data_IF_551083246121
#
_entry.id   IF_551083246121
#
_cell.length_a   1.000
_cell.length_b   1.000
_cell.length_c   1.000
_cell.angle_alpha   90.00
_cell.angle_beta   90.00
_cell.angle_gamma   90.00
#
_symmetry.space_group_name_H-M   'P 1'
#
loop_
_entity.id
_entity.type
_entity.pdbx_description
1 polymer ?
#
# COMPACT_ATOMS: atom_id res chain seq x y z
N UNK A 1 -7.53 54.68 9.76
CA UNK A 1 -8.02 54.04 7.84
C UNK A 1 -7.26 52.72 8.18
N UNK A 2 -8.20 51.43 7.91
CA UNK A 2 -7.93 50.02 8.33
C UNK A 2 -7.42 49.22 7.19
N UNK A 3 -6.37 48.80 7.01
CA UNK A 3 -6.30 47.78 6.06
C UNK A 3 -5.02 46.85 5.87
N UNK A 4 -5.57 45.96 6.82
CA UNK A 4 -5.35 44.54 6.75
C UNK A 4 -4.07 43.90 5.89
N UNK A 5 -3.32 42.73 6.51
CA UNK A 5 -2.05 42.44 6.22
C UNK A 5 -2.54 41.08 5.46
N UNK A 6 -1.98 40.78 3.95
CA UNK A 6 -1.91 39.63 3.55
C UNK A 6 -0.91 39.02 3.37
N UNK A 7 -1.17 38.17 4.28
CA UNK A 7 -0.58 37.09 4.42
C UNK A 7 -1.30 36.05 3.33
N UNK A 8 0.05 35.91 2.53
CA UNK A 8 -0.16 34.50 1.24
C UNK A 8 0.58 33.48 1.57
N UNK A 9 -0.68 32.36 1.95
CA UNK A 9 -0.69 31.34 2.18
C UNK A 9 0.73 30.97 1.40
N UNK A 10 1.53 30.18 1.09
CA UNK A 10 2.27 29.45 0.31
C UNK A 10 1.51 28.31 -0.15
N UNK A 11 1.04 28.19 -1.18
CA UNK A 11 0.35 26.90 -2.07
C UNK A 11 1.56 26.10 -2.15
N UNK A 12 1.63 25.26 -0.93
CA UNK A 12 2.66 23.91 -0.88
C UNK A 12 2.95 23.46 -2.19
N UNK A 13 2.69 23.67 -3.44
CA UNK A 13 3.05 22.44 -4.47
C UNK A 13 3.91 21.11 -4.05
N UNK A 14 2.74 20.27 -3.54
CA UNK A 14 3.37 19.13 -3.43
C UNK A 14 4.38 18.52 -4.86
N UNK A 15 5.38 18.17 -4.63
CA UNK A 15 6.06 17.09 -5.28
C UNK A 15 5.63 16.16 -6.58
N UNK A 16 5.25 15.83 -7.83
CA UNK A 16 4.68 14.38 -8.24
C UNK A 16 5.34 13.85 -7.44
N UNK A 17 4.41 13.22 -6.17
CA UNK A 17 4.51 12.35 -4.81
C UNK A 17 5.47 10.78 -5.37
N UNK A 18 6.62 10.65 -6.16
CA UNK A 18 7.26 9.36 -6.34
C UNK A 18 6.92 8.58 -5.08
N UNK A 19 6.81 7.17 -5.16
CA UNK A 19 6.72 6.37 -4.58
C UNK A 19 8.00 6.40 -3.64
N UNK A 20 7.94 6.41 -2.15
CA UNK A 20 9.27 6.03 -1.93
C UNK A 20 10.30 4.91 -2.41
N UNK A 21 11.41 4.99 -2.06
CA UNK A 21 12.49 4.15 -2.39
C UNK A 21 12.01 3.01 -1.69
N UNK A 22 12.30 1.31 -2.25
CA UNK A 22 11.83 0.47 -2.15
C UNK A 22 10.38 -0.23 -2.62
N UNK A 23 9.63 0.88 -2.57
CA UNK A 23 8.31 0.92 -2.55
C UNK A 23 8.28 1.08 -4.00
N UNK A 24 7.13 -0.18 -5.01
CA UNK A 24 7.09 -0.04 -6.42
C UNK A 24 5.58 -0.77 -7.13
N UNK A 25 5.38 -0.08 -7.94
CA UNK A 25 4.36 -0.58 -8.46
C UNK A 25 4.85 -2.13 -9.23
N UNK A 26 3.19 -2.69 -9.22
CA UNK A 26 3.38 -4.24 -9.32
C UNK A 26 1.19 -4.90 -10.18
N UNK A 27 1.60 -5.75 -10.71
CA UNK A 27 0.39 -6.24 -11.37
C UNK A 27 -0.06 -7.26 -9.80
N UNK A 28 -1.14 -7.71 -10.01
CA UNK A 28 -1.95 -8.53 -9.25
C UNK A 28 -1.60 -10.03 -9.68
N UNK A 29 -2.04 -10.40 -11.16
CA UNK A 29 -1.90 -11.24 -11.65
C UNK A 29 -0.09 -11.40 -12.34
N UNK A 30 0.22 -13.02 -12.47
CA UNK A 30 1.62 -13.25 -13.00
C UNK A 30 1.55 -13.25 -14.34
N UNK A 31 0.27 -12.62 -14.93
CA UNK A 31 -0.32 -13.46 -15.87
C UNK A 31 0.01 -12.48 -17.66
N UNK A 32 -0.23 -11.54 -17.47
CA UNK A 32 -0.46 -10.72 -18.60
C UNK A 32 0.08 -9.75 -18.27
N UNK A 33 1.07 -8.78 -19.43
CA UNK A 33 2.10 -7.79 -19.74
C UNK A 33 0.92 -6.87 -19.44
N UNK A 34 0.27 -6.39 -20.28
CA UNK A 34 -0.74 -5.58 -20.52
C UNK A 34 -2.12 -5.53 -19.18
N UNK A 35 -1.76 -6.28 -17.98
CA UNK A 35 -2.41 -5.55 -16.99
C UNK A 35 -2.35 -4.31 -16.33
N UNK A 36 -2.76 -3.60 -15.73
CA UNK A 36 -2.88 -2.21 -15.25
C UNK A 36 -2.11 -2.20 -13.67
N UNK A 37 -0.74 -1.85 -13.06
CA UNK A 37 -0.45 -1.90 -12.10
C UNK A 37 -1.34 -1.66 -11.04
N UNK A 38 -1.85 -2.53 -10.23
CA UNK A 38 -3.04 -2.61 -8.86
C UNK A 38 -2.10 -2.57 -7.52
N UNK A 39 -1.22 -2.99 -7.66
CA UNK A 39 -0.38 -3.35 -6.10
C UNK A 39 0.39 -2.50 -5.87
N UNK A 40 0.50 -1.95 -4.70
CA UNK A 40 2.09 -1.29 -4.61
C UNK A 40 2.71 -2.43 -3.46
N UNK A 41 3.86 -2.72 -3.39
CA UNK A 41 4.62 -3.15 -2.75
C UNK A 41 5.79 -3.38 -2.41
N UNK A 42 6.52 -3.69 -1.22
CA UNK A 42 8.07 -3.55 -0.88
C UNK A 42 8.41 -4.90 -0.37
N UNK A 43 9.61 -5.71 -0.91
CA UNK A 43 9.91 -6.70 -0.52
C UNK A 43 9.07 -7.77 -0.66
N UNK A 44 8.53 -8.03 -2.14
CA UNK A 44 7.30 -8.64 -1.96
C UNK A 44 6.41 -8.75 -1.08
N UNK A 45 6.01 -7.96 -0.66
CA UNK A 45 5.46 -7.66 0.82
C UNK A 45 4.04 -6.41 0.34
N UNK A 46 2.83 -7.45 0.01
CA UNK A 46 1.45 -6.60 -1.22
C UNK A 46 1.14 -5.38 0.11
N UNK A 47 0.94 -4.17 0.37
CA UNK A 47 0.53 -3.25 1.11
C UNK A 47 -0.69 -2.55 0.55
N UNK A 48 -0.28 -1.95 -0.50
CA UNK A 48 -2.05 -1.39 -1.20
C UNK A 48 -2.65 -2.60 -2.08
N UNK A 49 -3.27 -2.74 -2.43
CA UNK A 49 -4.14 -3.89 -3.64
C UNK A 49 -5.42 -2.99 -4.06
N UNK A 50 -5.40 -2.43 -5.44
CA UNK A 50 -6.10 -2.24 -5.97
C UNK A 50 -7.69 -3.19 -7.08
N UNK A 51 -8.08 -3.10 -7.06
CA UNK A 51 -9.53 -3.65 -7.73
C UNK A 51 -11.00 -2.65 -8.48
N UNK A 52 -11.16 -3.03 -9.27
CA UNK A 52 -12.29 -2.88 -9.87
C UNK A 52 -13.15 -3.42 -9.80
N UNK A 53 -14.29 -3.33 -8.86
CA UNK A 53 -15.55 -4.03 -8.89
C UNK A 53 -16.36 -4.69 -10.23
N UNK A 54 -16.56 -5.52 -10.40
CA UNK A 54 -17.36 -6.10 -11.81
C UNK A 54 -18.91 -5.57 -11.89
N UNK A 55 -19.83 -4.89 -10.42
CA UNK A 55 -21.09 -5.15 -10.15
C UNK A 55 -20.84 -3.37 -11.25
N UNK A 56 -20.49 -2.82 -10.53
CA UNK A 56 -20.57 -0.64 -10.61
C UNK A 56 -19.60 -0.40 -11.15
N UNK A 57 -18.56 -1.02 -11.84
CA UNK A 57 -17.30 -0.94 -12.49
C UNK A 57 -16.10 0.62 -11.18
N UNK A 58 -16.79 0.63 -10.15
CA UNK A 58 -16.07 1.24 -8.70
C UNK A 58 -14.64 0.98 -8.87
N UNK A 59 -14.22 1.62 -8.92
CA UNK A 59 -12.41 1.36 -8.01
C UNK A 59 -12.73 0.95 -6.67
N UNK A 60 -11.46 0.28 -6.32
CA UNK A 60 -11.36 0.38 -4.62
C UNK A 60 -10.05 0.12 -4.35
N UNK A 61 -9.14 0.67 -3.51
CA UNK A 61 -8.15 0.26 -2.73
C UNK A 61 -8.19 -0.14 -1.50
N UNK A 62 -7.07 -1.55 -1.08
CA UNK A 62 -7.06 -1.76 -0.29
C UNK A 62 -5.84 -1.49 0.32
N UNK A 63 -6.04 -0.81 1.54
CA UNK A 63 -4.76 -0.46 2.01
C UNK A 63 -4.50 -1.48 3.25
N UNK A 64 -3.48 -1.47 3.63
CA UNK A 64 -2.72 -2.24 4.87
C UNK A 64 -3.21 -3.51 4.30
N UNK A 65 -3.02 -4.17 2.92
CA UNK A 65 -3.40 -5.58 2.69
C UNK A 65 -2.86 -6.59 2.88
N UNK A 66 -1.21 -6.09 3.94
CA UNK A 66 -0.42 -7.13 4.63
C UNK A 66 -1.22 -7.63 6.07
N UNK A 67 -1.73 -6.18 6.56
CA UNK A 67 -2.43 -6.75 7.99
C UNK A 67 -3.73 -7.38 7.61
N UNK A 68 -4.29 -7.15 7.08
CA UNK A 68 -5.67 -7.60 6.88
C UNK A 68 -6.64 -8.56 6.14
N UNK A 69 -4.72 -8.79 5.13
CA UNK A 69 -5.85 -10.10 4.34
C UNK A 69 -6.67 -9.54 3.47
N UNK A 70 -7.22 -11.22 2.26
CA UNK A 70 -7.85 -10.51 1.25
C UNK A 70 -9.57 -10.26 2.34
N UNK A 71 -10.12 -9.17 1.64
CA UNK A 71 -11.07 -8.66 2.33
C UNK A 71 -11.32 -8.11 3.48
N UNK A 72 -10.04 -7.14 3.84
CA UNK A 72 -9.67 -6.35 5.06
C UNK A 72 -10.65 -5.26 4.47
N UNK A 73 -10.21 -4.04 5.35
CA UNK A 73 -10.74 -2.34 5.25
C UNK A 73 -10.37 -1.93 3.61
N UNK A 74 -11.59 -1.46 3.11
CA UNK A 74 -10.96 -0.67 1.65
C UNK A 74 -11.64 1.14 1.17
N UNK A 75 -11.20 1.29 0.68
CA UNK A 75 -11.63 2.84 0.06
C UNK A 75 -12.14 2.57 -1.17
N UNK A 76 -13.13 3.71 -1.61
CA UNK A 76 -13.83 4.06 -3.00
C UNK A 76 -13.06 4.98 -3.73
N UNK A 77 -12.80 4.80 -4.67
CA UNK A 77 -12.04 5.56 -5.72
C UNK A 77 -12.84 5.87 -6.78
N UNK A 78 -12.76 7.47 -6.93
CA UNK A 78 -13.81 7.75 -8.04
C UNK A 78 -13.03 7.47 -10.04
N UNK A 79 -11.55 7.10 -9.67
CA UNK A 79 -11.21 6.19 -11.14
C UNK A 79 -10.12 5.91 -10.85
N UNK A 80 -9.07 4.85 -11.49
CA UNK A 80 -8.45 4.19 -11.82
C UNK A 80 -6.75 5.26 -10.70
N UNK A 81 -6.62 6.21 -11.73
CA UNK A 81 -5.67 7.45 -11.62
C UNK A 81 -6.28 7.97 -10.31
N UNK A 82 -7.32 7.99 -10.05
CA UNK A 82 -7.13 8.65 -8.37
C UNK A 82 -6.62 7.81 -7.41
N UNK A 83 -7.04 6.99 -7.59
CA UNK A 83 -7.01 5.67 -6.62
C UNK A 83 -5.65 5.13 -6.93
N UNK A 84 -4.74 5.27 -7.59
CA UNK A 84 -3.05 5.63 -7.40
C UNK A 84 -2.41 6.43 -6.82
N UNK A 85 -2.71 7.57 -6.96
CA UNK A 85 -2.50 8.70 -6.57
C UNK A 85 -2.27 9.52 -5.02
N UNK A 86 -4.13 8.42 -4.96
CA UNK A 86 -4.39 8.81 -3.03
C UNK A 86 -3.61 7.19 -2.40
N UNK A 87 -3.23 5.96 -2.95
CA UNK A 87 -2.18 5.02 -2.23
C UNK A 87 -0.66 5.42 -2.40
N UNK A 88 -0.29 6.13 -3.38
CA UNK A 88 1.06 6.42 -2.96
C UNK A 88 0.87 7.92 -2.17
N UNK A 89 0.15 9.01 -2.39
CA UNK A 89 0.63 9.90 -1.00
C UNK A 89 0.00 8.76 0.46
N UNK A 90 -0.95 7.64 0.61
CA UNK A 90 -0.79 7.24 1.93
C UNK A 90 0.70 6.62 2.20
N UNK A 91 0.99 5.84 1.26
CA UNK A 91 2.64 5.20 1.43
C UNK A 91 3.43 6.01 1.74
N UNK A 92 3.71 7.29 1.37
CA UNK A 92 4.20 8.32 1.66
C UNK A 92 4.29 8.62 2.75
N UNK A 93 2.82 9.05 3.40
CA UNK A 93 2.63 8.91 4.78
C UNK A 93 2.49 8.59 5.90
N UNK A 94 2.59 7.21 5.46
CA UNK A 94 3.17 5.88 6.44
C UNK A 94 3.90 5.11 6.20
N UNK A 95 5.02 5.55 5.47
CA UNK A 95 6.21 4.93 5.15
C UNK A 95 6.90 4.63 6.35
N UNK A 96 7.21 5.00 7.31
CA UNK A 96 7.87 4.15 8.54
C UNK A 96 7.58 2.93 9.45
N UNK A 97 6.34 3.06 8.96
CA UNK A 97 5.44 2.12 9.60
C UNK A 97 5.14 0.97 8.78
N UNK A 98 4.93 1.24 7.50
CA UNK A 98 4.88 0.10 6.55
C UNK A 98 6.29 -0.93 6.34
N UNK A 99 7.38 0.24 6.18
CA UNK A 99 8.99 -0.90 6.88
C UNK A 99 8.82 -1.16 7.92
N UNK A 100 8.52 -0.60 8.83
CA UNK A 100 8.45 -1.36 10.34
C UNK A 100 7.86 -3.03 9.91
N UNK A 101 6.83 -2.79 9.64
CA UNK A 101 5.35 -4.08 9.14
C UNK A 101 6.37 -4.85 8.35
N UNK A 102 6.63 -4.33 7.13
CA UNK A 102 7.50 -5.67 5.94
C UNK A 102 8.69 -6.06 6.77
N UNK A 103 9.86 -5.24 7.64
CA UNK A 103 10.63 -5.75 8.59
C UNK A 103 10.11 -7.12 9.47
N UNK A 104 8.88 -6.71 10.08
CA UNK A 104 8.07 -8.40 11.01
C UNK A 104 8.34 -8.89 9.97
N UNK A 105 7.33 -8.96 8.87
CA UNK A 105 7.10 -10.22 8.09
C UNK A 105 8.63 -10.53 7.00
N UNK A 106 9.34 -10.35 6.81
CA UNK A 106 10.26 -10.27 6.12
C UNK A 106 11.60 -11.33 6.95
N UNK A 107 11.49 -10.66 8.56
CA UNK A 107 11.85 -11.85 9.30
C UNK A 107 11.27 -12.17 9.94
N UNK A 108 10.18 -13.05 9.91
CA UNK A 108 9.09 -14.09 9.71
C UNK A 108 9.31 -15.22 8.69
N UNK A 109 9.32 -14.60 7.72
CA UNK A 109 9.81 -15.53 6.19
C UNK A 109 11.00 -16.25 5.76
N UNK A 110 11.87 -15.28 6.86
CA UNK A 110 13.32 -15.95 6.89
C UNK A 110 13.62 -17.05 7.98
N UNK A 111 13.00 -17.18 9.29
CA UNK A 111 12.90 -17.84 9.88
C UNK A 111 11.81 -18.79 9.57
N UNK A 112 11.12 -19.28 8.77
CA UNK A 112 10.24 -20.33 8.59
C UNK A 112 11.13 -20.93 7.09
N UNK A 113 11.67 -20.27 6.26
CA UNK A 113 12.69 -20.65 5.64
C UNK A 113 14.13 -21.42 6.01
N UNK A 114 14.32 -20.67 7.43
CA UNK A 114 15.66 -21.41 7.31
C UNK A 114 14.85 -22.87 8.64
N UNK A 115 14.16 -22.85 8.29
CA UNK A 115 12.97 -23.95 9.46
C UNK A 115 11.91 -24.24 9.44
N UNK A 116 11.32 -24.91 8.70
CA UNK A 116 9.47 -25.12 7.48
C UNK A 116 8.62 -25.44 9.12
N UNK A 117 9.22 -26.00 9.78
CA UNK A 117 8.84 -26.48 11.58
C UNK A 117 8.71 -25.46 12.16
N UNK A 118 9.53 -24.32 12.22
CA UNK A 118 9.21 -22.75 13.21
C UNK A 118 8.24 -22.61 12.90
N UNK A 119 7.32 -22.60 11.70
CA UNK A 119 6.52 -21.84 11.26
C UNK A 119 5.09 -22.04 12.50
N UNK A 120 5.40 -23.63 13.27
CA UNK A 120 3.87 -23.50 14.02
C UNK A 120 4.11 -22.97 15.75
N UNK A 121 5.55 -22.82 16.09
CA UNK A 121 5.66 -21.99 17.18
C UNK A 121 6.33 -20.75 17.19
N UNK A 122 6.24 -19.75 15.87
CA UNK A 122 6.97 -18.83 15.70
C UNK A 122 5.66 -17.93 15.72
N UNK A 123 5.40 -16.97 16.27
CA UNK A 123 4.25 -15.75 16.72
C UNK A 123 3.90 -15.10 14.80
N UNK A 124 3.44 -15.07 14.56
CA UNK A 124 2.87 -14.45 12.70
C UNK A 124 2.90 -12.86 13.15
N UNK A 125 3.09 -12.13 12.42
CA UNK A 125 3.26 -10.79 12.41
C UNK A 125 1.68 -9.89 12.26
N UNK A 126 1.24 -10.72 11.68
CA UNK A 126 -0.15 -11.00 11.11
C UNK A 126 -1.52 -11.68 11.43
N UNK A 127 -2.59 -11.51 12.02
CA UNK A 127 -3.68 -12.86 12.11
C UNK A 127 -3.96 -13.51 10.86
N UNK A 128 -3.95 -13.13 10.26
CA UNK A 128 -4.69 -13.81 8.62
C UNK A 128 -3.52 -14.74 8.01
N UNK A 129 -2.45 -14.73 8.66
CA UNK A 129 -1.19 -14.80 7.69
C UNK A 129 -0.73 -16.53 7.84
N UNK A 130 -1.03 -17.36 6.88
CA UNK A 130 -1.60 -18.81 7.10
C UNK A 130 0.49 -19.49 6.85
#
# INVERSE_FOLDING_TARGET
MLTIAGAATAIRILPSMSLPESFYWTTSSAGKADEPLTVIACEGVWLVSMSQRVDDNTWIASLDRHRHGPGGPFRRCSSYEQGRAGAEMWVARHEARLRQDVAEISRWREAVRANRLAKETLKRPFAWME
#
